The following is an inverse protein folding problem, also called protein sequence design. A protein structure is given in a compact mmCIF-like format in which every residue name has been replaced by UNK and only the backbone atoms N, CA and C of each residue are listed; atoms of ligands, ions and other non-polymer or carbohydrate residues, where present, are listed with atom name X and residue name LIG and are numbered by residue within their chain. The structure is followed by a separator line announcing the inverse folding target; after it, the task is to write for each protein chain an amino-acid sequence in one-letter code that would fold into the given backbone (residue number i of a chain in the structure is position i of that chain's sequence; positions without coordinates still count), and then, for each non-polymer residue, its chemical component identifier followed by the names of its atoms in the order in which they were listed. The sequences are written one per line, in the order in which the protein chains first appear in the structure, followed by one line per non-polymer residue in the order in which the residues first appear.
data_IF_020365891573
#
_entry.id   IF_020365891573
#
_cell.length_a   1.000
_cell.length_b   1.000
_cell.length_c   1.000
_cell.angle_alpha   90.00
_cell.angle_beta   90.00
_cell.angle_gamma   90.00
#
_symmetry.space_group_name_H-M   'P 1'
#
loop_
_entity.id
_entity.type
_entity.pdbx_description
1 polymer ?
#
# COMPACT_ATOMS: atom_id res chain seq x y z
N UNK A 1 -5.48 0.45 6.22
CA UNK A 1 -4.95 0.45 7.80
C UNK A 1 -4.89 -0.56 8.30
N UNK A 2 -5.51 -0.87 9.61
CA UNK A 2 -5.74 -2.56 10.20
C UNK A 2 -4.51 -3.62 9.83
N UNK A 3 -5.33 -4.05 9.74
CA UNK A 3 -4.53 -5.74 9.33
C UNK A 3 -3.82 -5.79 8.07
N UNK A 4 -4.35 -5.13 7.12
CA UNK A 4 -3.72 -5.18 5.83
C UNK A 4 -2.18 -3.91 5.86
N UNK A 5 -2.26 -3.42 6.95
CA UNK A 5 -1.15 -2.21 7.13
C UNK A 5 -0.07 -3.27 8.38
N UNK A 6 -0.26 -4.03 9.34
CA UNK A 6 0.30 -5.08 10.00
C UNK A 6 0.68 -5.95 9.44
N UNK A 7 -0.01 -6.81 8.06
CA UNK A 7 0.56 -7.41 7.07
C UNK A 7 1.57 -7.38 6.56
N UNK A 8 1.57 -5.94 6.35
CA UNK A 8 2.55 -5.55 5.19
C UNK A 8 3.78 -5.26 6.14
N UNK A 9 3.68 -4.51 7.28
CA UNK A 9 4.27 -3.87 8.55
C UNK A 9 4.91 -4.72 9.58
N UNK A 10 4.62 -6.19 9.53
CA UNK A 10 4.86 -7.70 10.52
C UNK A 10 6.01 -7.15 11.14
N UNK A 11 6.24 -6.65 12.82
CA UNK A 11 5.29 -7.36 13.62
C UNK A 11 4.41 -5.98 13.97
N UNK A 12 4.86 -5.00 13.19
CA UNK A 12 3.84 -3.66 14.00
C UNK A 12 2.19 -3.56 13.94
N UNK A 13 2.10 -3.24 15.28
CA UNK A 13 0.51 -2.90 15.51
C UNK A 13 0.37 -1.64 15.23
N UNK A 14 -0.98 -1.40 14.74
CA UNK A 14 -2.09 -0.49 14.23
C UNK A 14 -2.14 0.63 15.45
N UNK A 15 -2.86 -0.43 16.36
CA UNK A 15 -3.26 0.31 17.53
C UNK A 15 -2.26 1.02 18.01
N UNK A 16 -1.19 0.38 18.33
CA UNK A 16 -0.06 1.56 18.95
C UNK A 16 0.42 2.76 18.21
N UNK A 17 0.84 2.33 16.42
CA UNK A 17 1.13 3.16 16.06
C UNK A 17 0.13 4.20 15.69
N UNK A 18 -0.97 3.78 15.77
CA UNK A 18 -2.64 4.87 15.65
C UNK A 18 -2.39 5.79 17.23
N UNK A 19 -1.59 5.20 18.34
CA UNK A 19 -1.94 5.90 19.55
C UNK A 19 -0.44 6.52 19.90
N UNK A 20 0.37 6.10 19.08
CA UNK A 20 1.91 7.15 19.12
C UNK A 20 1.46 7.99 17.94
N UNK A 21 0.86 8.37 16.88
CA UNK A 21 0.47 9.53 16.13
C UNK A 21 0.02 10.54 16.95
N UNK A 22 -1.62 10.45 17.65
CA UNK A 22 -2.06 10.93 18.69
C UNK A 22 -1.10 11.58 19.90
N UNK A 23 -0.19 11.52 20.13
CA UNK A 23 0.49 11.80 21.31
C UNK A 23 1.35 12.53 20.59
N UNK A 24 2.30 12.30 19.38
CA UNK A 24 2.65 13.11 18.61
C UNK A 24 2.59 14.41 18.38
N UNK A 25 0.68 14.87 17.73
CA UNK A 25 0.03 15.75 17.60
C UNK A 25 -0.33 15.89 19.02
N UNK A 26 -0.36 15.78 19.74
CA UNK A 26 -0.40 16.40 21.31
C UNK A 26 0.63 17.28 21.76
N UNK A 27 1.96 16.97 21.64
CA UNK A 27 3.03 17.29 22.19
C UNK A 27 3.88 18.00 21.04
N UNK A 28 3.01 18.86 20.11
CA UNK A 28 3.41 19.41 19.36
C UNK A 28 3.95 20.77 19.95
N UNK A 29 5.34 21.08 19.45
CA UNK A 29 6.02 22.29 19.89
C UNK A 29 6.14 23.41 18.47
N UNK A 30 6.41 24.62 18.71
CA UNK A 30 6.63 25.61 17.52
C UNK A 30 7.78 25.19 16.34
N UNK A 31 8.41 24.38 17.39
CA UNK A 31 9.54 23.74 16.49
C UNK A 31 9.75 22.35 16.23
N UNK A 32 8.48 22.00 15.97
CA UNK A 32 8.01 20.81 15.55
C UNK A 32 7.23 20.16 14.22
N UNK A 33 7.75 19.69 12.98
CA UNK A 33 7.24 19.18 12.12
C UNK A 33 6.02 18.62 12.08
N UNK A 34 5.42 17.89 11.25
CA UNK A 34 4.45 16.23 11.78
C UNK A 34 4.25 16.39 10.21
N UNK A 35 4.86 15.31 9.58
CA UNK A 35 4.67 14.82 8.56
C UNK A 35 4.22 12.95 7.94
N UNK A 36 3.61 12.67 7.22
CA UNK A 36 2.96 11.43 6.87
C UNK A 36 3.93 11.15 5.79
N UNK A 37 4.29 9.63 5.57
CA UNK A 37 4.57 9.45 4.44
C UNK A 37 4.06 8.04 4.15
N UNK A 38 3.98 7.72 2.83
CA UNK A 38 3.08 6.30 2.79
C UNK A 38 4.01 5.80 1.09
N UNK A 39 4.61 4.14 1.53
CA UNK A 39 4.80 3.75 0.37
C UNK A 39 3.38 2.80 -0.42
N UNK A 40 3.54 3.20 -1.75
CA UNK A 40 2.64 2.24 -2.42
C UNK A 40 3.28 0.71 -3.20
N UNK A 41 2.18 -0.07 -2.96
CA UNK A 41 2.85 -1.16 -3.82
C UNK A 41 1.50 -2.01 -4.08
N UNK A 42 2.08 -3.03 -4.55
CA UNK A 42 0.89 -3.87 -4.56
C UNK A 42 -0.31 -4.18 -3.79
N UNK A 43 0.28 -4.50 -2.56
CA UNK A 43 -0.71 -4.36 -1.47
C UNK A 43 -1.57 -3.56 -0.91
N UNK A 44 -1.54 -2.67 -1.15
CA UNK A 44 -2.24 -1.27 -0.67
C UNK A 44 -2.62 -0.20 -2.47
N UNK A 45 -2.96 -0.81 -3.33
CA UNK A 45 -3.29 -0.36 -4.58
C UNK A 45 -4.74 0.10 -4.62
N UNK A 46 -5.81 -1.07 -3.59
CA UNK A 46 -6.86 -0.37 -3.55
C UNK A 46 -7.26 0.42 -2.26
N UNK A 47 -6.02 1.17 -1.83
CA UNK A 47 -6.58 1.72 -0.64
C UNK A 47 -6.27 3.15 -0.60
N UNK A 48 -5.87 3.93 -1.60
CA UNK A 48 -5.88 4.98 -1.46
C UNK A 48 -6.36 6.50 -1.27
N UNK A 49 -7.54 5.90 -1.36
CA UNK A 49 -8.69 6.79 -0.69
C UNK A 49 -8.55 6.82 0.74
N UNK A 50 -8.96 5.23 1.27
CA UNK A 50 -8.68 5.16 2.74
C UNK A 50 -7.34 5.81 3.27
N UNK A 51 -6.39 6.02 2.51
CA UNK A 51 -5.52 6.37 2.91
C UNK A 51 -5.23 8.18 2.86
N UNK A 52 -5.75 9.01 1.94
CA UNK A 52 -6.22 10.21 2.03
C UNK A 52 -7.15 10.83 3.14
N UNK A 53 -7.83 9.54 3.28
CA UNK A 53 -9.22 10.07 4.31
C UNK A 53 -8.31 10.05 5.62
N UNK A 54 -7.94 9.13 5.91
CA UNK A 54 -6.77 8.80 6.99
C UNK A 54 -5.75 9.69 7.15
N UNK A 55 -4.79 10.14 6.32
CA UNK A 55 -3.73 11.45 6.64
C UNK A 55 -4.30 12.74 6.81
N UNK A 56 -5.45 13.15 5.78
CA UNK A 56 -6.15 14.23 6.11
C UNK A 56 -6.56 14.30 7.61
N UNK A 57 -6.62 13.49 8.35
CA UNK A 57 -7.43 13.64 10.08
C UNK A 57 -6.24 14.27 11.13
N UNK A 58 -5.36 13.78 10.39
CA UNK A 58 -4.01 14.11 11.24
C UNK A 58 -3.24 15.63 10.79
N UNK A 59 -3.89 16.10 9.45
CA UNK A 59 -3.32 17.76 8.98
C UNK A 59 -1.40 17.69 9.48
N UNK A 60 -1.08 16.78 8.26
CA UNK A 60 0.24 16.84 8.25
C UNK A 60 0.78 17.96 7.90
N UNK A 61 2.09 18.63 7.88
CA UNK A 61 2.67 20.17 6.77
C UNK A 61 3.07 19.51 5.84
N UNK A 62 3.07 18.03 5.89
CA UNK A 62 3.39 17.23 3.94
C UNK A 62 2.55 15.58 4.30
N UNK A 63 2.34 15.08 3.53
CA UNK A 63 2.26 13.87 2.91
C UNK A 63 2.86 13.77 2.05
N UNK A 64 3.54 12.71 1.82
CA UNK A 64 4.89 12.24 0.98
C UNK A 64 4.07 10.66 0.64
N UNK A 65 4.05 10.47 -1.04
CA UNK A 65 3.12 9.37 -1.70
C UNK A 65 4.63 8.71 -2.08
N UNK A 66 5.33 7.78 -1.43
CA UNK A 66 6.30 7.13 -2.24
C UNK A 66 6.52 5.86 -3.02
N UNK A 67 6.31 5.58 -4.32
CA UNK A 67 6.58 4.22 -4.86
C UNK A 67 7.18 3.33 -4.67
N UNK A 68 7.02 2.30 -4.29
CA UNK A 68 7.58 0.94 -4.04
C UNK A 68 8.50 0.39 -5.98
N UNK A 69 9.89 0.79 -5.52
CA UNK A 69 10.55 0.62 -7.02
C UNK A 69 10.83 -1.08 -7.14
N UNK A 70 11.51 -1.29 -5.69
CA UNK A 70 12.22 -2.74 -5.46
C UNK A 70 11.34 -3.02 -4.23
N UNK A 71 11.35 -4.78 -4.20
CA UNK A 71 11.00 -5.80 -5.24
C UNK A 71 10.55 -5.54 -6.36
N UNK A 72 10.70 -5.89 -7.30
CA UNK A 72 10.08 -6.12 -8.73
C UNK A 72 8.43 -6.72 -8.67
N UNK A 73 8.37 -7.65 -8.11
CA UNK A 73 7.33 -8.47 -7.92
C UNK A 73 6.32 -7.58 -6.90
N UNK A 74 6.25 -6.89 -6.26
CA UNK A 74 5.48 -5.54 -5.56
C UNK A 74 5.52 -4.28 -6.05
N UNK A 75 6.06 -4.25 -7.36
CA UNK A 75 6.30 -3.07 -7.87
C UNK A 75 4.66 -3.12 -8.71
N UNK A 76 3.95 -1.55 -8.64
CA UNK A 76 2.59 -1.66 -9.17
C UNK A 76 2.62 -1.20 -10.47
N UNK A 77 3.95 -1.75 -11.44
CA UNK A 77 3.91 -1.56 -12.50
C UNK A 77 3.87 -3.47 -13.36
N UNK A 78 4.16 -4.27 -12.39
CA UNK A 78 3.34 -5.61 -12.62
C UNK A 78 2.33 -6.06 -12.35
N UNK A 79 1.31 -4.88 -12.09
CA UNK A 79 -0.19 -5.28 -11.89
C UNK A 79 -0.69 -5.66 -13.09
N UNK A 80 -1.86 -6.55 -13.52
CA UNK A 80 -2.87 -7.25 -14.36
C UNK A 80 -3.07 -5.78 -14.90
N UNK A 81 -3.57 -5.35 -16.53
CA UNK A 81 -3.81 -4.25 -16.86
C UNK A 81 -5.77 -3.98 -16.49
N UNK A 82 -6.38 -5.23 -15.93
CA UNK A 82 -7.47 -4.93 -15.50
C UNK A 82 -7.43 -3.83 -14.43
N UNK A 83 -6.95 -4.82 -13.21
CA UNK A 83 -6.41 -3.92 -11.66
C UNK A 83 -6.01 -2.78 -12.25
N UNK A 84 -5.22 -2.02 -13.10
CA UNK A 84 -4.85 -0.68 -13.49
C UNK A 84 -5.45 0.42 -13.79
N UNK A 85 -6.51 -0.36 -14.81
CA UNK A 85 -8.00 0.51 -15.42
C UNK A 85 -8.66 0.65 -14.23
N UNK A 86 -9.30 -0.14 -13.29
CA UNK A 86 -9.56 0.23 -12.37
C UNK A 86 -9.23 1.27 -11.07
N UNK A 87 -7.83 1.13 -10.70
CA UNK A 87 -7.01 2.30 -10.18
C UNK A 87 -7.10 3.31 -10.34
N UNK A 88 -6.65 3.72 -12.47
CA UNK A 88 -7.11 4.47 -12.48
C UNK A 88 -8.08 5.33 -12.46
N UNK A 89 -9.21 4.61 -12.85
CA UNK A 89 -10.93 5.03 -12.50
C UNK A 89 -11.37 5.93 -11.23
N UNK A 90 -10.66 5.08 -9.92
CA UNK A 90 -10.80 4.93 -8.68
C UNK A 90 -10.46 6.08 -8.39
N UNK A 91 -9.00 6.23 -8.97
CA UNK A 91 -7.58 7.05 -8.16
C UNK A 91 -7.66 8.41 -9.02
N UNK A 92 -8.07 8.81 -10.06
CA UNK A 92 -7.56 9.86 -10.83
C UNK A 92 -7.31 11.10 -10.33
N UNK A 93 -8.26 11.48 -9.60
CA UNK A 93 -8.59 12.55 -9.14
C UNK A 93 -7.91 12.88 -7.42
N UNK A 94 -7.07 11.86 -6.89
CA UNK A 94 -6.30 11.81 -5.95
C UNK A 94 -4.72 12.62 -6.28
N UNK A 95 -4.88 13.83 -6.25
CA UNK A 95 -3.61 14.15 -6.53
C UNK A 95 -1.99 13.83 -6.10
N UNK A 96 -2.77 13.89 -4.92
CA UNK A 96 -0.88 13.03 -4.28
C UNK A 96 0.02 12.03 -5.29
N UNK A 97 -1.24 10.68 -5.57
CA UNK A 97 -1.17 9.71 -6.01
C UNK A 97 -0.71 10.15 -7.64
N UNK A 98 -1.11 10.62 -8.09
CA UNK A 98 -0.91 11.07 -9.45
C UNK A 98 0.59 10.94 -10.19
N UNK A 99 1.87 10.96 -9.26
CA UNK A 99 2.98 10.59 -9.67
C UNK A 99 2.81 9.22 -9.55
N UNK A 100 2.64 8.59 -9.02
CA UNK A 100 2.15 7.25 -8.53
C UNK A 100 1.20 6.55 -9.74
N UNK A 101 0.10 6.91 -10.36
CA UNK A 101 -0.08 6.80 -11.52
C UNK A 101 0.68 6.78 -13.20
N UNK A 102 1.18 8.16 -12.41
CA UNK A 102 1.57 7.93 -14.05
C UNK A 102 3.54 6.70 -14.24
N UNK A 103 3.59 6.50 -13.26
CA UNK A 103 4.56 5.62 -13.29
C UNK A 103 3.82 4.25 -13.15
N UNK A 104 3.19 3.54 -12.41
CA UNK A 104 2.37 2.20 -12.99
C UNK A 104 2.11 1.91 -13.99
N UNK A 105 1.19 3.32 -15.07
CA UNK A 105 1.43 3.30 -16.50
C UNK A 105 2.32 3.67 -17.24
N UNK A 106 3.59 3.66 -16.97
CA UNK A 106 4.74 3.67 -17.89
C UNK A 106 5.40 2.97 -18.34
N UNK A 107 5.12 1.57 -17.82
CA UNK A 107 5.71 0.13 -18.32
C UNK A 107 4.41 -0.79 -18.03
N UNK A 108 4.04 -1.64 -18.99
CA UNK A 108 3.67 -3.19 -18.56
C UNK A 108 4.67 -4.12 -18.43
N UNK A 109 4.53 -4.57 -16.87
CA UNK A 109 5.69 -5.26 -16.51
C UNK A 109 4.96 -6.54 -15.80
N UNK A 110 3.77 -6.73 -16.02
CA UNK A 110 2.89 -7.78 -15.90
C UNK A 110 3.49 -9.37 -16.62
N UNK A 111 4.11 -9.96 -16.21
CA UNK A 111 4.77 -11.15 -16.90
C UNK A 111 4.41 -12.80 -16.13
N UNK A 112 4.79 -13.83 -16.60
CA UNK A 112 3.98 -15.35 -15.93
C UNK A 112 4.88 -15.09 -14.64
N UNK A 113 6.27 -14.66 -14.93
CA UNK A 113 7.72 -15.04 -13.87
C UNK A 113 7.27 -14.28 -12.51
N UNK A 114 6.99 -12.89 -12.93
CA UNK A 114 6.57 -11.39 -12.45
C UNK A 114 5.47 -12.14 -11.42
N UNK A 115 4.51 -13.05 -11.87
CA UNK A 115 2.82 -13.19 -11.01
C UNK A 115 3.71 -14.38 -10.32
N UNK A 116 4.85 -15.56 -10.52
CA UNK A 116 4.99 -17.04 -10.05
C UNK A 116 6.02 -15.95 -9.05
N UNK A 117 6.98 -15.31 -9.31
CA UNK A 117 7.76 -14.91 -8.30
C UNK A 117 6.94 -13.98 -7.18
N UNK A 118 5.95 -12.91 -7.50
CA UNK A 118 5.09 -12.80 -6.56
C UNK A 118 4.38 -13.86 -5.68
N UNK A 119 3.26 -15.11 -6.16
CA UNK A 119 2.91 -15.40 -5.76
C UNK A 119 3.99 -16.82 -4.61
N UNK A 120 4.97 -16.86 -5.07
CA UNK A 120 6.20 -17.53 -4.30
C UNK A 120 6.22 -16.76 -2.89
N UNK A 121 6.50 -15.67 -3.34
CA UNK A 121 7.16 -14.81 -2.08
C UNK A 121 6.24 -14.09 -1.17
N UNK A 122 4.97 -14.27 -1.42
CA UNK A 122 3.55 -14.05 -0.57
C UNK A 122 3.57 -15.27 -0.02
N UNK A 123 3.44 -16.42 -0.46
CA UNK A 123 3.14 -17.92 0.48
C UNK A 123 4.04 -18.41 0.79
N UNK A 124 5.10 -17.94 0.42
CA UNK A 124 5.99 -17.82 2.12
C UNK A 124 6.68 -17.01 3.20
N UNK A 125 5.97 -16.26 2.84
CA UNK A 125 5.62 -15.34 3.83
C UNK A 125 4.74 -16.15 4.75
N UNK A 126 3.31 -16.27 4.43
CA UNK A 126 2.53 -16.50 5.32
C UNK A 126 2.41 -17.39 5.76
N UNK A 127 3.21 -18.33 4.96
CA UNK A 127 3.49 -19.55 6.19
C UNK A 127 4.62 -19.60 7.18
N UNK A 128 5.57 -18.32 7.62
CA UNK A 128 6.79 -18.38 8.40
C UNK A 128 6.16 -17.57 9.21
N UNK A 129 4.49 -16.75 8.88
CA UNK A 129 4.24 -15.27 9.48
C UNK A 129 3.25 -16.07 10.65
N UNK A 130 2.80 -16.92 9.43
CA UNK A 130 1.07 -17.80 9.81
C UNK A 130 -0.22 -16.89 9.67
N UNK A 131 0.46 -16.26 8.89
CA UNK A 131 -0.66 -14.80 8.00
C UNK A 131 -1.51 -15.88 6.98
N UNK A 132 -2.61 -15.25 6.24
CA UNK A 132 -2.65 -15.66 5.05
C UNK A 132 -3.53 -14.29 4.65
N UNK A 133 -2.76 -13.88 3.23
CA UNK A 133 -2.85 -12.90 2.41
C UNK A 133 -4.73 -12.78 1.84
N UNK A 134 -4.97 -14.10 1.53
CA UNK A 134 -6.36 -14.36 1.01
C UNK A 134 -7.11 -13.30 2.41
N UNK A 135 -6.86 -13.93 3.06
CA UNK A 135 -7.91 -13.17 4.29
C UNK A 135 -7.86 -12.12 4.65
N UNK A 136 -6.78 -10.88 4.48
CA UNK A 136 -5.76 -10.44 4.64
C UNK A 136 -6.52 -8.90 3.64
N UNK A 137 -6.50 -9.80 2.35
CA UNK A 137 -6.64 -8.63 1.00
C UNK A 137 -7.94 -9.46 0.10
N UNK A 138 -8.52 -10.19 0.35
CA UNK A 138 -10.06 -10.20 -0.44
C UNK A 138 -9.82 -10.26 -2.01
N UNK A 139 -10.25 -8.93 -2.09
CA UNK A 139 -10.59 -7.98 -3.34
C UNK A 139 -8.85 -8.30 -4.11
N UNK A 140 -7.78 -8.17 -3.20
CA UNK A 140 -6.82 -8.50 -3.93
C UNK A 140 -6.50 -9.86 -4.44
N UNK A 141 -6.71 -10.76 -3.77
CA UNK A 141 -6.65 -12.15 -3.85
C UNK A 141 -7.40 -12.74 -5.29
N UNK A 142 -8.59 -12.20 -5.25
CA UNK A 142 -9.66 -12.28 -6.19
C UNK A 142 -9.37 -12.38 -7.79
N UNK A 143 -8.24 -10.91 -7.85
CA UNK A 143 -7.58 -10.60 -8.74
C UNK A 143 -6.07 -10.73 -9.24
N UNK A 144 -5.50 -11.18 -8.17
CA UNK A 144 -4.10 -11.74 -8.48
C UNK A 144 -3.95 -13.30 -8.25
N UNK A 145 -4.76 -13.96 -7.73
CA UNK A 145 -4.98 -15.67 -7.70
C UNK A 145 -3.85 -16.20 -6.77
N UNK A 146 -3.56 -15.60 -5.69
CA UNK A 146 -2.21 -16.04 -4.57
C UNK A 146 -2.91 -17.20 -4.20
N UNK A 147 -4.23 -17.24 -3.63
CA UNK A 147 -4.64 -18.33 -2.60
C UNK A 147 -6.13 -18.43 -3.62
N UNK A 148 -6.69 -20.02 -3.76
CA UNK A 148 -7.49 -20.57 -4.87
C UNK A 148 -8.88 -20.21 -3.78
#
# INVERSE_FOLDING_TARGET
MGEPFEYQRHPANWRQVSANLVKFKEMKTANMDFQVCTTVSIFNVFNWAKISLWVAQYQPKFFYVNTLFDPDYFNVQTLPKQVKDIVNSRYNMLTDFKPTLRFMNAADRDSPDMREQRKARILQTDKYRKENFGEVFPLLNKVLQIYD
#
